data_IF_542952505452
#
_entry.id   IF_542952505452
#
_cell.length_a   1.000
_cell.length_b   1.000
_cell.length_c   1.000
_cell.angle_alpha   90.00
_cell.angle_beta   90.00
_cell.angle_gamma   90.00
#
_symmetry.space_group_name_H-M   'P 1'
#
loop_
_entity.id
_entity.type
_entity.pdbx_description
1 polymer ?
#
# COMPACT_ATOMS: atom_id res chain seq x y z
N UNK A 1 4.32 -7.70 -10.17
CA UNK A 1 3.89 -8.43 -8.84
C UNK A 1 4.14 -8.42 -7.31
N UNK A 2 3.54 -8.32 -6.55
CA UNK A 2 3.68 -8.17 -4.99
C UNK A 2 2.64 -9.43 -4.30
N UNK A 3 3.51 -9.41 -3.33
CA UNK A 3 2.76 -10.14 -2.32
C UNK A 3 2.42 -9.40 -0.84
N UNK A 4 1.48 -9.33 -0.81
CA UNK A 4 0.32 -8.98 0.51
C UNK A 4 0.69 -9.33 1.52
N UNK A 5 0.80 -8.63 2.61
CA UNK A 5 1.15 -8.89 3.83
C UNK A 5 0.72 -7.92 4.86
N UNK A 6 0.14 -8.19 6.11
CA UNK A 6 -0.12 -7.56 6.84
C UNK A 6 0.95 -6.52 7.76
N UNK A 7 1.14 -5.40 7.86
CA UNK A 7 1.18 -4.64 8.80
C UNK A 7 1.74 -4.91 10.06
N UNK A 8 0.69 -5.46 10.95
CA UNK A 8 0.45 -6.28 12.58
C UNK A 8 0.13 -7.39 12.60
N UNK A 9 -0.21 -7.97 13.69
CA UNK A 9 -0.51 -9.69 14.06
C UNK A 9 -1.78 -9.56 14.41
N UNK A 10 -2.53 -10.43 14.21
CA UNK A 10 -3.79 -10.69 14.60
C UNK A 10 -4.40 -12.40 13.68
N UNK A 11 -5.83 -11.98 14.58
CA UNK A 11 -7.01 -13.08 14.20
C UNK A 11 -7.66 -12.27 12.53
N UNK A 12 -7.96 -12.56 11.69
CA UNK A 12 -8.77 -12.21 10.32
C UNK A 12 -10.02 -12.75 10.79
N UNK A 13 -10.71 -11.27 10.73
CA UNK A 13 -12.01 -10.85 11.25
C UNK A 13 -12.79 -11.33 9.70
N UNK A 14 -12.25 -10.93 8.77
CA UNK A 14 -12.99 -10.67 7.62
C UNK A 14 -12.08 -10.64 6.22
N UNK A 15 -12.78 -11.18 5.34
CA UNK A 15 -12.32 -11.05 4.01
C UNK A 15 -12.76 -11.12 2.62
N UNK A 16 -12.47 -9.64 1.88
CA UNK A 16 -13.31 -9.14 1.19
C UNK A 16 -13.20 -8.80 -0.38
N UNK A 17 -12.70 -9.93 -0.99
CA UNK A 17 -11.72 -9.95 -2.00
C UNK A 17 -12.48 -11.86 -2.37
N UNK A 18 -12.24 -12.17 -3.62
CA UNK A 18 -12.20 -13.33 -4.38
C UNK A 18 -11.38 -13.57 -5.16
N UNK A 19 -10.75 -14.86 -5.14
CA UNK A 19 -9.66 -15.39 -6.37
C UNK A 19 -9.77 -14.88 -7.48
N UNK A 20 -8.51 -14.71 -7.87
CA UNK A 20 -8.55 -14.23 -8.96
C UNK A 20 -9.32 -12.67 -9.79
N UNK A 21 -9.75 -11.95 -8.58
CA UNK A 21 -10.88 -10.45 -8.85
C UNK A 21 -9.70 -9.69 -9.40
N UNK A 22 -10.16 -8.52 -10.18
CA UNK A 22 -9.27 -7.50 -10.03
C UNK A 22 -10.42 -6.55 -9.02
N UNK A 23 -9.14 -5.88 -8.05
CA UNK A 23 -9.14 -4.88 -7.34
C UNK A 23 -8.89 -3.28 -7.88
N UNK A 24 -9.35 -2.52 -7.08
CA UNK A 24 -8.63 -0.97 -7.39
C UNK A 24 -7.66 -0.94 -5.98
N UNK A 25 -6.75 -0.23 -6.43
CA UNK A 25 -6.43 0.82 -5.33
C UNK A 25 -6.97 1.28 -4.36
N UNK A 26 -6.33 0.82 -2.73
CA UNK A 26 -6.99 1.09 -1.67
C UNK A 26 -8.20 0.38 -1.17
N UNK A 27 -8.33 -0.76 -2.18
CA UNK A 27 -9.68 -1.71 -1.91
C UNK A 27 -9.41 -2.30 -0.71
N UNK A 28 -10.47 -2.15 0.42
CA UNK A 28 -10.37 -3.31 1.07
C UNK A 28 -10.48 -4.81 1.04
N UNK A 29 -9.07 -6.37 1.51
CA UNK A 29 -8.92 -6.89 1.02
C UNK A 29 -9.14 -7.75 2.37
N UNK A 30 -8.64 -7.20 3.63
CA UNK A 30 -8.45 -8.02 4.48
C UNK A 30 -8.77 -7.57 5.72
N UNK A 31 -9.40 -7.98 7.04
CA UNK A 31 -9.79 -6.94 7.98
C UNK A 31 -8.99 -7.89 9.26
N UNK A 32 -8.12 -7.22 10.74
CA UNK A 32 -7.51 -8.18 11.61
C UNK A 32 -8.42 -7.56 12.22
N UNK A 33 -8.70 -8.52 13.70
CA UNK A 33 -9.68 -7.93 14.76
C UNK A 33 -8.75 -6.72 15.46
N UNK A 34 -9.87 -5.68 15.92
CA UNK A 34 -9.43 -4.00 16.08
C UNK A 34 -9.95 -4.06 17.26
N UNK A 35 -10.73 -4.75 17.78
CA UNK A 35 -11.90 -4.86 18.64
C UNK A 35 -11.00 -4.46 20.03
N UNK A 36 -10.04 -4.61 20.46
CA UNK A 36 -9.17 -3.86 21.49
C UNK A 36 -8.72 -2.04 21.39
N UNK A 37 -7.96 -1.98 19.89
CA UNK A 37 -7.74 -0.92 19.28
C UNK A 37 -8.99 0.55 19.33
N UNK A 38 -9.79 -0.11 18.99
CA UNK A 38 -11.05 0.24 19.01
C UNK A 38 -12.03 1.13 20.54
N UNK A 39 -11.62 0.12 21.16
CA UNK A 39 -11.89 0.37 22.57
C UNK A 39 -10.98 1.71 23.05
N UNK A 40 -9.37 1.46 22.92
CA UNK A 40 -8.73 2.41 23.13
C UNK A 40 -8.67 3.66 22.67
N UNK A 41 -9.27 3.93 20.60
CA UNK A 41 -9.82 4.85 20.73
C UNK A 41 -10.93 5.77 21.09
N UNK A 42 -11.87 5.49 21.51
CA UNK A 42 -13.04 5.69 22.38
C UNK A 42 -12.65 6.20 23.56
N UNK A 43 -11.80 5.70 24.32
CA UNK A 43 -11.19 6.20 25.76
C UNK A 43 -10.18 7.06 25.02
N UNK A 44 -9.45 7.24 24.78
CA UNK A 44 -8.66 8.51 23.68
C UNK A 44 -9.51 9.49 23.43
N UNK A 45 -10.61 9.42 22.75
CA UNK A 45 -11.31 10.62 22.56
C UNK A 45 -11.95 10.88 23.73
N UNK A 46 -12.89 10.48 24.02
CA UNK A 46 -13.32 11.12 25.63
C UNK A 46 -12.31 11.76 26.39
N UNK A 47 -11.02 11.49 26.62
CA UNK A 47 -10.18 11.46 27.37
C UNK A 47 -9.86 13.59 26.50
N UNK A 48 -9.52 13.49 25.50
CA UNK A 48 -9.67 14.63 24.45
C UNK A 48 -10.35 15.47 24.41
N UNK A 49 -12.06 15.17 24.47
CA UNK A 49 -12.84 15.67 24.30
C UNK A 49 -13.00 16.72 25.90
N UNK A 50 -12.93 15.96 27.00
CA UNK A 50 -13.14 16.63 28.29
C UNK A 50 -12.15 17.63 28.41
N UNK A 51 -10.58 17.39 28.36
CA UNK A 51 -9.54 18.30 27.71
C UNK A 51 -9.81 19.35 26.96
N UNK A 52 -10.45 19.81 25.61
CA UNK A 52 -11.06 20.58 25.03
C UNK A 52 -12.11 21.28 25.73
N UNK A 53 -13.12 20.55 26.22
CA UNK A 53 -14.07 21.21 27.07
C UNK A 53 -13.46 22.48 28.26
N UNK A 54 -12.40 21.43 28.77
CA UNK A 54 -11.45 22.34 29.81
C UNK A 54 -10.75 23.71 29.25
N UNK A 55 -9.89 23.40 28.24
CA UNK A 55 -9.44 24.41 27.30
C UNK A 55 -10.29 25.80 27.31
N UNK A 56 -11.57 25.65 26.36
CA UNK A 56 -12.72 26.30 26.31
C UNK A 56 -12.74 27.14 27.39
N UNK A 57 -13.07 26.27 28.50
CA UNK A 57 -13.22 27.45 29.70
C UNK A 57 -12.44 27.84 30.35
N UNK A 58 -11.05 27.72 30.53
CA UNK A 58 -9.71 28.15 30.82
C UNK A 58 -9.44 29.73 29.69
N UNK A 59 -9.71 29.27 28.14
CA UNK A 59 -9.63 30.52 27.62
C UNK A 59 -10.54 31.99 27.95
N UNK A 60 -11.78 31.47 28.20
CA UNK A 60 -12.71 32.57 29.02
C UNK A 60 -11.84 32.72 30.21
N UNK A 61 -11.64 32.38 30.80
CA UNK A 61 -11.40 32.79 32.05
C UNK A 61 -9.85 33.58 32.19
N UNK A 62 -8.95 33.49 31.01
CA UNK A 62 -7.91 33.87 30.88
C UNK A 62 -8.28 35.52 29.99
N UNK A 63 -8.92 35.40 28.76
CA UNK A 63 -9.84 36.67 28.28
C UNK A 63 -10.23 37.47 29.45
N UNK A 64 -10.88 37.45 30.96
CA UNK A 64 -11.26 37.98 31.58
C UNK A 64 -10.29 38.25 32.91
N UNK A 65 -9.12 37.66 32.62
CA UNK A 65 -7.66 38.09 33.49
C UNK A 65 -7.45 36.56 35.07
N UNK A 66 -8.44 35.99 34.46
CA UNK A 66 -8.79 35.27 36.23
C UNK A 66 -7.46 34.01 36.21
N UNK A 67 -6.68 33.78 35.07
CA UNK A 67 -5.66 32.56 35.08
C UNK A 67 -4.51 33.44 34.22
N UNK A 68 -3.08 33.01 34.28
CA UNK A 68 -2.20 33.61 33.93
C UNK A 68 -2.41 32.79 32.33
N UNK A 69 -0.86 33.24 31.11
CA UNK A 69 -0.99 32.36 30.02
C UNK A 69 -0.42 31.19 30.05
N UNK A 70 0.46 31.09 31.05
CA UNK A 70 1.49 29.87 31.32
C UNK A 70 0.31 28.61 31.97
N UNK A 71 -0.29 29.24 32.62
CA UNK A 71 -1.40 28.10 33.22
C UNK A 71 -2.68 27.32 31.47
N UNK A 72 -2.74 28.47 30.86
CA UNK A 72 -3.22 28.24 29.56
C UNK A 72 -2.82 27.27 28.49
N UNK A 73 -1.63 28.06 28.39
CA UNK A 73 -0.58 27.42 27.60
C UNK A 73 -0.11 25.52 27.70
N UNK A 74 -0.36 25.63 29.72
CA UNK A 74 0.01 24.47 29.96
C UNK A 74 -1.33 23.23 29.44
N UNK A 75 -2.52 24.14 29.41
CA UNK A 75 -3.72 23.22 29.09
C UNK A 75 -3.82 23.04 27.70
N UNK A 76 -3.37 24.05 26.57
CA UNK A 76 -3.73 23.68 25.28
C UNK A 76 -2.58 22.98 25.28
N UNK A 77 -1.21 22.74 25.75
CA UNK A 77 -0.62 21.90 25.60
C UNK A 77 -0.47 19.84 25.78
N UNK A 78 -1.48 19.97 26.90
CA UNK A 78 -2.62 19.16 26.78
C UNK A 78 -3.57 18.59 25.80
N UNK A 79 -4.41 19.17 25.88
CA UNK A 79 -4.84 18.96 24.49
C UNK A 79 -4.39 18.49 22.89
N UNK A 80 -3.36 18.98 22.60
CA UNK A 80 -2.26 19.06 21.89
C UNK A 80 -1.66 17.19 21.46
N UNK A 81 -1.35 16.70 23.31
CA UNK A 81 -0.67 15.75 23.53
C UNK A 81 -1.95 14.78 23.30
N UNK A 82 -3.37 14.84 23.71
CA UNK A 82 -4.37 13.83 23.63
C UNK A 82 -5.02 13.88 22.58
N UNK A 83 -5.16 14.54 21.39
CA UNK A 83 -4.96 14.43 19.78
C UNK A 83 -4.03 13.62 19.44
N UNK A 84 -2.46 13.57 19.29
CA UNK A 84 -1.38 12.70 18.90
C UNK A 84 -1.73 11.52 19.60
N UNK A 85 -2.12 11.58 20.51
CA UNK A 85 -2.54 10.16 20.92
C UNK A 85 -4.10 9.14 20.30
N UNK A 86 -5.28 10.57 20.24
CA UNK A 86 -6.17 10.14 19.08
C UNK A 86 -5.24 9.26 17.83
N UNK A 87 -4.45 10.21 17.24
CA UNK A 87 -4.15 9.95 15.72
C UNK A 87 -3.40 8.94 15.82
N UNK A 88 -2.57 8.90 16.60
CA UNK A 88 -1.30 7.64 16.94
C UNK A 88 -2.27 5.95 16.84
N UNK A 89 -3.64 6.39 17.47
CA UNK A 89 -4.59 4.72 17.89
C UNK A 89 -5.19 4.80 16.41
N UNK A 90 -5.83 5.76 15.80
CA UNK A 90 -5.89 5.78 14.10
C UNK A 90 -5.00 5.20 13.41
N UNK A 91 -3.89 5.40 13.36
CA UNK A 91 -3.28 5.14 12.51
C UNK A 91 -2.62 3.69 12.87
N UNK A 92 -2.76 3.20 14.31
CA UNK A 92 -2.74 1.49 14.56
C UNK A 92 -4.32 0.75 14.15
N UNK A 93 -4.73 1.40 13.94
CA UNK A 93 -6.60 1.03 13.40
C UNK A 93 -6.31 0.63 11.87
N UNK A 94 -5.40 1.66 11.02
CA UNK A 94 -5.09 1.83 9.57
C UNK A 94 -4.71 0.39 9.47
N UNK A 95 -3.73 -0.06 9.99
CA UNK A 95 -2.79 -1.10 9.86
C UNK A 95 -3.76 -2.20 9.53
N UNK A 96 -4.59 -2.49 10.46
CA UNK A 96 -5.60 -3.84 10.66
C UNK A 96 -6.36 -3.87 9.84
N UNK A 97 -6.27 -3.10 8.92
CA UNK A 97 -6.93 -3.04 7.62
C UNK A 97 -5.94 -3.49 6.19
N UNK A 98 -5.72 -4.37 5.83
CA UNK A 98 -5.04 -5.04 4.32
C UNK A 98 -5.97 -3.85 3.30
N UNK A 99 -5.39 -3.63 2.61
CA UNK A 99 -5.84 -2.64 1.51
C UNK A 99 -5.03 -3.21 0.07
N UNK A 100 -5.53 -2.93 -0.92
CA UNK A 100 -4.67 -2.79 -2.22
C UNK A 100 -3.39 -1.91 -2.48
N UNK A 101 -2.23 -2.41 -2.59
CA UNK A 101 -1.69 -0.77 -3.16
C UNK A 101 -1.36 -0.48 -4.44
N UNK A 102 -2.03 -0.76 -5.25
CA UNK A 102 -2.33 -0.67 -6.50
C UNK A 102 -3.63 -1.22 -6.92
N UNK A 103 -3.77 -0.88 -8.26
CA UNK A 103 -4.75 -1.73 -9.06
C UNK A 103 -4.40 -2.73 -9.32
N UNK A 104 -5.09 -4.31 -9.95
CA UNK A 104 -4.15 -5.47 -10.11
C UNK A 104 -5.24 -6.31 -9.86
N UNK A 105 -5.12 -7.76 -9.90
CA UNK A 105 -5.44 -9.08 -10.47
C UNK A 105 -4.64 -9.93 -9.08
N UNK A 106 -5.68 -10.36 -8.25
CA UNK A 106 -5.62 -11.07 -6.90
C UNK A 106 -5.19 -12.36 -7.28
N UNK A 107 -3.80 -13.11 -7.07
CA UNK A 107 -4.03 -14.47 -6.78
C UNK A 107 -4.97 -15.13 -5.68
N UNK A 108 -4.12 -16.50 -5.80
CA UNK A 108 -4.64 -17.53 -4.70
C UNK A 108 -4.25 -16.95 -3.40
N UNK A 109 -5.27 -17.35 -2.76
CA UNK A 109 -5.76 -16.64 -1.11
C UNK A 109 -4.74 -18.03 -0.15
N UNK A 110 -3.72 -17.16 0.74
CA UNK A 110 -3.06 -18.53 1.20
C UNK A 110 -3.39 -18.33 2.78
N UNK A 111 -4.81 -17.60 3.16
CA UNK A 111 -5.03 -17.43 4.37
C UNK A 111 -6.79 -18.05 4.38
N UNK A 112 -7.13 -18.28 6.26
CA UNK A 112 -8.65 -18.46 6.06
C UNK A 112 -9.33 -17.41 7.44
N UNK A 113 -10.37 -17.51 7.10
CA UNK A 113 -11.16 -16.28 8.41
C UNK A 113 -10.95 -17.50 9.54
N UNK A 114 -10.85 -16.71 10.02
CA UNK A 114 -10.43 -16.52 11.72
C UNK A 114 -9.04 -17.83 12.10
N UNK A 115 -8.31 -17.27 11.15
CA UNK A 115 -6.69 -17.79 11.06
C UNK A 115 -6.19 -16.55 11.75
N UNK A 116 -4.95 -16.71 12.71
CA UNK A 116 -3.92 -15.72 13.30
C UNK A 116 -3.23 -15.94 12.20
N UNK A 117 -2.88 -14.47 11.98
CA UNK A 117 -1.42 -14.29 11.00
C UNK A 117 -0.18 -13.34 11.33
N UNK A 118 1.14 -13.00 11.50
CA UNK A 118 1.31 -12.52 11.53
C UNK A 118 2.30 -11.50 10.23
N UNK A 119 2.99 -10.95 10.43
CA UNK A 119 3.57 -9.88 9.72
C UNK A 119 4.42 -10.26 7.72
N UNK A 120 4.96 -11.33 8.80
CA UNK A 120 5.84 -12.40 7.83
C UNK A 120 5.08 -13.29 6.83
N UNK A 121 3.70 -13.65 7.25
CA UNK A 121 2.69 -14.32 6.86
C UNK A 121 1.96 -13.59 5.08
N UNK A 122 2.06 -14.54 4.34
CA UNK A 122 1.74 -14.00 2.79
C UNK A 122 0.16 -13.99 2.94
N UNK A 123 -0.94 -13.23 2.05
CA UNK A 123 -2.20 -13.04 2.22
C UNK A 123 -2.44 -13.33 0.83
N UNK A 124 -1.93 -13.02 0.05
CA UNK A 124 -2.51 -13.62 -1.87
C UNK A 124 -1.15 -12.65 -2.41
N UNK A 125 -1.12 -12.78 -3.08
CA UNK A 125 -0.36 -11.74 -4.81
C UNK A 125 -0.89 -11.11 -5.05
N UNK A 126 -0.90 -9.96 -5.80
CA UNK A 126 -1.37 -8.84 -6.15
C UNK A 126 -0.27 -8.53 -7.65
N UNK A 127 -1.32 -8.74 -8.51
CA UNK A 127 -0.58 -8.61 -9.76
C UNK A 127 -0.85 -7.88 -10.76
N UNK A 128 -0.27 -6.59 -11.18
CA UNK A 128 -0.72 -5.64 -12.27
C UNK A 128 -0.20 -6.20 -13.70
N UNK A 129 -1.31 -6.63 -14.85
CA UNK A 129 -1.05 -7.54 -15.91
C UNK A 129 -1.00 -6.65 -16.85
N UNK A 130 -1.58 -5.58 -16.69
CA UNK A 130 -1.65 -4.46 -18.12
C UNK A 130 -1.30 -3.05 -17.93
N UNK A 131 -0.36 -3.07 -18.80
CA UNK A 131 0.45 -3.19 -19.18
C UNK A 131 1.23 -4.27 -18.70
N UNK A 132 1.46 -5.27 -19.41
CA UNK A 132 2.87 -6.38 -18.97
C UNK A 132 4.20 -6.01 -19.55
N UNK A 133 5.19 -6.25 -18.52
CA UNK A 133 6.19 -6.56 -18.75
C UNK A 133 7.30 -7.57 -19.12
N UNK A 134 7.99 -6.81 -20.41
CA UNK A 134 8.57 -8.04 -21.05
C UNK A 134 10.19 -8.01 -20.87
N UNK A 135 10.95 -8.68 -20.38
CA UNK A 135 12.35 -8.34 -20.05
C UNK A 135 12.98 -9.25 -21.07
N UNK A 136 14.01 -8.82 -21.88
CA UNK A 136 14.81 -9.77 -22.70
C UNK A 136 16.09 -9.18 -22.68
N UNK A 137 16.74 -10.00 -23.25
CA UNK A 137 18.74 -9.56 -23.50
C UNK A 137 19.19 -9.54 -25.09
N UNK A 138 19.67 -8.83 -25.33
CA UNK A 138 20.41 -9.07 -26.20
C UNK A 138 22.07 -8.94 -26.79
N UNK A 139 22.58 -9.11 -27.60
CA UNK A 139 23.95 -9.14 -27.79
C UNK A 139 24.31 -8.00 -27.67
N UNK A 140 26.19 -7.89 -27.00
CA UNK A 140 26.50 -6.48 -26.83
C UNK A 140 26.81 -5.49 -28.45
N UNK A 141 26.95 -6.50 -29.38
CA UNK A 141 27.30 -5.60 -30.65
C UNK A 141 26.28 -5.12 -31.30
N UNK A 142 25.03 -5.12 -30.70
CA UNK A 142 23.81 -4.47 -30.76
C UNK A 142 23.00 -3.64 -30.41
N UNK A 143 24.03 -2.83 -28.60
CA UNK A 143 23.41 -2.04 -27.99
C UNK A 143 23.80 -1.00 -28.50
N UNK A 144 24.19 -0.54 -29.37
CA UNK A 144 24.07 0.70 -29.95
C UNK A 144 23.07 1.18 -30.95
N UNK A 145 22.36 -0.28 -31.42
CA UNK A 145 21.35 -0.09 -31.61
C UNK A 145 19.59 0.20 -31.31
N UNK A 146 19.59 0.14 -30.14
CA UNK A 146 18.56 -0.34 -29.68
C UNK A 146 18.52 0.80 -28.61
N UNK A 147 17.19 1.99 -28.60
CA UNK A 147 17.07 3.36 -27.63
C UNK A 147 16.27 2.78 -26.67
N UNK A 148 15.85 3.67 -25.69
CA UNK A 148 14.67 3.82 -25.03
C UNK A 148 13.43 4.71 -26.11
N UNK A 149 11.84 3.96 -26.67
CA UNK A 149 11.08 4.50 -27.34
C UNK A 149 11.04 3.49 -28.45
N UNK A 150 11.83 2.86 -28.63
CA UNK A 150 12.10 1.41 -29.70
C UNK A 150 10.33 0.77 -29.70
N UNK A 151 10.35 0.27 -31.23
CA UNK A 151 9.26 -0.92 -30.97
C UNK A 151 9.53 -2.10 -30.95
N UNK A 152 8.94 -3.10 -29.79
CA UNK A 152 9.52 -4.51 -30.24
C UNK A 152 8.35 -5.40 -30.46
N UNK A 153 8.58 -6.33 -31.58
CA UNK A 153 7.43 -7.44 -31.61
C UNK A 153 8.16 -8.45 -31.14
N UNK A 154 7.15 -9.33 -30.37
CA UNK A 154 7.28 -10.80 -29.51
C UNK A 154 6.09 -11.73 -29.94
N UNK A 155 6.15 -13.07 -29.88
CA UNK A 155 5.38 -14.10 -29.85
C UNK A 155 4.91 -14.51 -28.96
N UNK A 156 3.95 -15.14 -28.20
CA UNK A 156 3.84 -15.90 -26.98
C UNK A 156 2.75 -17.13 -27.84
N UNK A 157 3.65 -18.22 -26.96
CA UNK A 157 2.99 -19.58 -27.76
C UNK A 157 1.77 -19.81 -26.84
N UNK A 158 0.60 -20.50 -27.95
CA UNK A 158 -0.87 -20.00 -27.77
C UNK A 158 -1.30 -18.85 -27.53
N UNK A 159 -0.65 -18.06 -28.44
CA UNK A 159 -1.30 -16.58 -28.75
C UNK A 159 -1.28 -16.52 -30.55
N UNK A 160 -2.44 -16.19 -31.13
CA UNK A 160 -2.41 -16.19 -32.51
C UNK A 160 -1.38 -14.42 -33.08
N UNK A 161 -0.59 -14.08 -33.79
CA UNK A 161 -0.38 -13.40 -34.11
C UNK A 161 1.22 -12.42 -33.42
N UNK A 162 1.76 -11.44 -33.84
CA UNK A 162 2.71 -10.81 -33.13
C UNK A 162 1.93 -9.55 -32.17
N UNK A 163 2.76 -9.99 -30.79
CA UNK A 163 2.35 -8.64 -30.03
C UNK A 163 3.20 -7.59 -30.04
N UNK A 164 2.93 -6.48 -29.79
CA UNK A 164 3.76 -5.06 -29.79
C UNK A 164 3.83 -4.30 -28.73
N UNK A 165 5.09 -4.10 -28.15
CA UNK A 165 5.59 -3.56 -27.01
C UNK A 165 6.25 -1.79 -27.60
N UNK A 166 6.81 -1.17 -26.50
CA UNK A 166 8.04 -0.12 -26.26
C UNK A 166 8.72 -0.68 -25.49
N UNK A 167 10.05 -0.08 -25.79
CA UNK A 167 11.31 0.02 -25.00
C UNK A 167 11.52 1.24 -23.96
N UNK A 168 11.14 1.23 -22.58
CA UNK A 168 11.18 1.57 -21.43
C UNK A 168 12.00 2.18 -20.46
N UNK A 169 13.24 0.93 -21.04
CA UNK A 169 13.90 0.95 -20.08
C UNK A 169 15.39 -0.01 -20.51
N UNK A 170 16.93 0.69 -20.32
CA UNK A 170 17.61 0.00 -20.77
C UNK A 170 18.84 -0.40 -19.81
N UNK A 171 19.39 -1.14 -19.30
CA UNK A 171 20.19 -1.23 -18.29
C UNK A 171 21.44 -1.28 -18.86
N UNK A 172 22.33 -0.08 -18.16
CA UNK A 172 23.29 0.38 -18.40
C UNK A 172 24.98 -0.18 -18.67
N UNK A 173 24.68 -1.46 -17.63
CA UNK A 173 25.82 -2.36 -17.44
C UNK A 173 25.40 -3.50 -18.20
N UNK A 174 26.68 -3.62 -18.91
CA UNK A 174 26.20 -5.29 -20.04
C UNK A 174 26.98 -6.59 -19.20
N UNK A 175 26.12 -7.31 -18.99
CA UNK A 175 26.46 -8.73 -18.30
C UNK A 175 28.13 -9.51 -18.89
N UNK A 176 29.40 -9.24 -18.26
CA UNK A 176 30.24 -9.81 -18.94
C UNK A 176 30.22 -11.15 -18.98
N UNK A 177 29.82 -12.29 -18.27
CA UNK A 177 29.61 -13.29 -18.34
C UNK A 177 28.46 -14.09 -19.71
N UNK A 178 27.67 -13.30 -19.77
CA UNK A 178 26.72 -13.67 -20.95
C UNK A 178 26.90 -12.45 -22.53
N UNK A 179 27.61 -11.18 -21.88
CA UNK A 179 27.92 -10.32 -23.21
C UNK A 179 26.92 -9.96 -23.58
N UNK A 180 25.53 -9.91 -22.75
CA UNK A 180 24.10 -9.48 -23.14
C UNK A 180 23.88 -8.27 -22.37
N UNK A 181 23.19 -7.69 -22.87
CA UNK A 181 22.40 -6.23 -22.74
C UNK A 181 20.54 -6.63 -22.26
N UNK A 182 20.60 -6.27 -21.13
CA UNK A 182 19.25 -6.45 -20.44
C UNK A 182 18.34 -4.97 -20.82
N UNK A 183 17.39 -5.38 -21.57
CA UNK A 183 16.38 -4.51 -22.39
C UNK A 183 14.84 -4.60 -21.64
N UNK A 184 14.03 -3.89 -21.15
CA UNK A 184 12.55 -3.71 -20.15
C UNK A 184 11.83 -3.32 -21.50
N UNK A 185 10.61 -3.87 -21.68
CA UNK A 185 9.46 -3.41 -22.92
C UNK A 185 8.36 -3.26 -21.66
N UNK A 186 7.34 -2.54 -22.29
CA UNK A 186 5.90 -2.70 -22.15
C UNK A 186 5.09 -2.48 -23.22
N UNK A 187 4.09 -3.35 -23.21
CA UNK A 187 3.45 -4.57 -23.89
C UNK A 187 1.79 -4.07 -23.07
N UNK A 188 0.64 -3.40 -23.87
CA UNK A 188 -0.65 -3.33 -23.66
C UNK A 188 -0.98 -5.20 -23.35
N UNK A 189 -1.75 -5.20 -22.57
CA UNK A 189 -2.66 -6.22 -22.10
C UNK A 189 -4.01 -6.49 -21.65
N UNK A 190 -5.37 -5.51 -22.58
CA UNK A 190 -6.58 -5.04 -22.23
C UNK A 190 -6.81 -6.05 -22.15
N UNK A 191 -7.14 -7.25 -22.58
CA UNK A 191 -7.41 -8.55 -22.86
C UNK A 191 -7.09 -9.80 -21.59
N UNK A 192 -5.85 -9.31 -21.31
CA UNK A 192 -5.12 -10.09 -20.57
C UNK A 192 -4.23 -11.86 -20.27
N UNK A 193 -4.25 -11.77 -22.02
CA UNK A 193 -3.86 -13.18 -22.39
C UNK A 193 -2.50 -13.58 -22.28
N UNK A 194 -1.53 -12.03 -22.33
CA UNK A 194 -0.44 -12.46 -22.25
C UNK A 194 0.16 -12.48 -20.60
#
# INVERSE_FOLDING_TARGET
QVALRSEVAGKITGITFDEGQRVRQGALLVRINDSELQAELRKAEYRLTLAEARETREKRILDGGGISLEDFEATQNEVNVLRADVDLIKAQLEKTRVRAPFTGTIGLREVSLGSFISTSTDIATLQDVDPIKVDFSIPERYANRVEVGDEIQFSVEGLEGLQRGGIYAVEPEIDTNTRTLMIRAMAPNPDRRL
#
